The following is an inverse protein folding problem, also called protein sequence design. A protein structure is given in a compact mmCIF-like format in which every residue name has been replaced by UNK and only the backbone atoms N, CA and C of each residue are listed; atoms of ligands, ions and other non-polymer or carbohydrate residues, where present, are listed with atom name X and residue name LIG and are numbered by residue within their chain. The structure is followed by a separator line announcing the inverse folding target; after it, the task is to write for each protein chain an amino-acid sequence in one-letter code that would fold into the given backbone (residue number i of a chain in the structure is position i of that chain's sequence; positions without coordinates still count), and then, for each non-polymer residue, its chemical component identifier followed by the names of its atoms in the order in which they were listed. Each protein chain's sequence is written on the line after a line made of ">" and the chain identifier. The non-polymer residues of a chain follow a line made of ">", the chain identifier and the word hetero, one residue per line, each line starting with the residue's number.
data_IF_985806528076
#
_entry.id   IF_985806528076
#
_cell.length_a   1.000
_cell.length_b   1.000
_cell.length_c   1.000
_cell.angle_alpha   90.00
_cell.angle_beta   90.00
_cell.angle_gamma   90.00
#
_symmetry.space_group_name_H-M   'P 1'
#
loop_
_entity.id
_entity.type
_entity.pdbx_description
1 polymer ?
#
# COMPACT_ATOMS: atom_id res chain seq x y z
N UNK A 1 6.05 10.68 -13.10
CA UNK A 1 7.03 10.46 -12.46
C UNK A 1 5.83 8.72 -12.28
N UNK A 2 6.49 7.25 -12.58
CA UNK A 2 5.81 6.69 -12.35
C UNK A 2 5.21 5.84 -11.00
N UNK A 3 5.94 6.40 -9.68
CA UNK A 3 5.59 5.90 -8.67
C UNK A 3 5.15 7.14 -7.64
N UNK A 4 3.97 7.51 -7.49
CA UNK A 4 3.57 8.59 -6.48
C UNK A 4 3.70 8.04 -4.96
N UNK A 5 3.98 8.02 -3.69
CA UNK A 5 4.24 7.87 -2.62
C UNK A 5 3.64 8.54 -1.80
N UNK A 6 2.73 8.35 -1.09
CA UNK A 6 1.47 9.44 -0.25
C UNK A 6 2.03 8.65 1.86
N UNK A 7 1.93 9.33 2.04
CA UNK A 7 2.21 8.80 3.36
C UNK A 7 0.86 10.09 4.63
N UNK A 8 -0.09 9.55 5.07
CA UNK A 8 -1.17 9.97 6.01
C UNK A 8 -1.00 9.95 7.36
N UNK A 9 -1.37 10.69 8.37
CA UNK A 9 -1.72 10.38 9.60
C UNK A 9 -3.10 9.43 9.69
N UNK A 10 -4.04 10.07 8.78
CA UNK A 10 -5.12 9.82 9.49
C UNK A 10 -5.94 8.97 8.11
N UNK A 11 -7.03 8.02 8.51
CA UNK A 11 -7.78 7.86 7.23
C UNK A 11 -8.67 8.22 6.66
N UNK A 12 -9.74 9.26 6.80
CA UNK A 12 -9.34 10.44 5.94
C UNK A 12 -9.33 11.16 4.57
N UNK A 13 -7.55 11.20 4.98
CA UNK A 13 -7.22 12.22 4.23
C UNK A 13 -6.55 10.86 3.03
N UNK A 14 -6.41 9.42 3.42
CA UNK A 14 -6.38 8.03 2.75
C UNK A 14 -7.53 8.06 1.65
N UNK A 15 -8.59 7.73 2.19
CA UNK A 15 -9.91 7.62 1.35
C UNK A 15 -10.28 8.51 0.45
N UNK A 16 -10.03 10.23 0.74
CA UNK A 16 -10.54 11.34 0.03
C UNK A 16 -9.27 11.44 -1.09
N UNK A 17 -7.96 11.16 -0.85
CA UNK A 17 -7.16 10.89 -1.83
C UNK A 17 -7.18 9.95 -2.77
N UNK A 18 -7.81 8.59 -2.71
CA UNK A 18 -7.98 7.66 -3.54
C UNK A 18 -9.46 7.61 -4.60
N UNK A 19 -10.45 8.76 -3.94
CA UNK A 19 -11.25 8.80 -4.17
C UNK A 19 -10.92 10.13 -5.18
N UNK A 20 -10.46 11.08 -4.92
CA UNK A 20 -9.95 11.98 -5.75
C UNK A 20 -8.75 11.30 -7.64
N UNK A 21 -8.32 10.57 -6.69
CA UNK A 21 -7.05 9.90 -8.27
C UNK A 21 -7.71 9.61 -9.24
N UNK A 22 -9.33 8.98 -9.09
CA UNK A 22 -9.97 8.39 -9.94
C UNK A 22 -9.26 7.12 -10.77
N UNK A 23 -8.44 6.06 -9.69
CA UNK A 23 -7.77 5.05 -10.31
C UNK A 23 -7.38 4.47 -8.84
N UNK A 24 -7.28 2.99 -9.19
CA UNK A 24 -6.91 2.05 -8.02
C UNK A 24 -5.71 2.53 -7.07
N UNK A 25 -5.30 1.98 -6.12
CA UNK A 25 -4.21 2.31 -5.20
C UNK A 25 -3.60 1.28 -4.54
N UNK A 26 -2.46 1.52 -4.56
CA UNK A 26 -1.66 0.16 -3.53
C UNK A 26 -1.20 0.79 -2.39
N UNK A 27 -1.57 0.13 -1.28
CA UNK A 27 -1.77 -0.06 0.23
C UNK A 27 -0.57 -0.41 0.97
N UNK A 28 0.19 0.11 1.57
CA UNK A 28 1.51 -0.84 2.54
C UNK A 28 1.33 -0.40 3.53
N UNK A 29 0.49 -1.35 4.19
CA UNK A 29 0.52 -1.32 5.74
C UNK A 29 1.36 -2.13 6.60
N UNK A 30 2.10 -1.55 7.49
CA UNK A 30 3.32 -1.39 8.49
C UNK A 30 3.11 -1.13 9.84
N UNK A 31 3.95 -1.50 10.63
CA UNK A 31 4.35 -0.99 12.04
C UNK A 31 5.68 -0.90 12.43
N UNK A 32 5.94 -0.31 13.64
CA UNK A 32 7.31 0.17 13.63
C UNK A 32 7.53 -0.10 15.16
N UNK A 33 8.63 -0.79 15.30
CA UNK A 33 9.61 -1.50 14.68
C UNK A 33 9.40 -2.67 13.96
N UNK A 34 9.29 -2.71 12.45
CA UNK A 34 9.55 -3.91 12.10
C UNK A 34 11.10 -3.99 10.80
N UNK A 35 11.62 -5.02 10.91
CA UNK A 35 12.79 -5.22 9.92
C UNK A 35 11.75 -5.48 8.47
N UNK A 36 10.84 -6.37 8.25
CA UNK A 36 10.64 -6.95 7.14
C UNK A 36 9.84 -5.56 6.39
N UNK A 37 9.01 -4.58 7.22
CA UNK A 37 8.68 -3.55 6.58
C UNK A 37 9.68 -2.44 6.39
N UNK A 38 10.89 -2.38 6.72
CA UNK A 38 11.82 -1.61 6.22
C UNK A 38 12.81 -1.87 5.28
N UNK A 39 12.56 -3.41 4.85
CA UNK A 39 13.13 -4.13 3.49
C UNK A 39 12.47 -3.52 2.46
N UNK A 40 11.06 -3.81 2.42
CA UNK A 40 9.90 -3.49 1.39
C UNK A 40 10.00 -1.96 1.49
N UNK A 41 9.98 -0.94 2.34
CA UNK A 41 10.55 0.43 2.43
C UNK A 41 11.59 0.87 1.42
N UNK A 42 12.64 0.26 1.62
CA UNK A 42 14.04 0.37 0.87
C UNK A 42 13.40 0.23 -0.76
N UNK A 43 13.25 -1.06 -1.24
CA UNK A 43 13.30 -1.09 -1.93
C UNK A 43 12.14 -0.29 -3.04
N UNK A 44 10.84 -0.35 -2.52
CA UNK A 44 9.62 0.68 -2.45
C UNK A 44 10.50 2.23 -3.06
N UNK A 45 11.22 2.65 -2.23
CA UNK A 45 12.14 4.05 -2.51
C UNK A 45 12.57 4.24 -3.81
N UNK A 46 13.23 2.97 -3.91
CA UNK A 46 14.59 2.39 -5.19
C UNK A 46 13.36 2.06 -6.84
N UNK A 47 11.89 1.85 -6.27
CA UNK A 47 11.34 1.11 -7.06
C UNK A 47 10.94 2.15 -8.50
N UNK A 48 11.23 1.29 -9.91
CA UNK A 48 11.04 2.63 -10.92
C UNK A 48 10.02 1.79 -11.90
N UNK A 49 8.56 1.81 -11.67
CA UNK A 49 7.37 1.02 -12.51
C UNK A 49 7.82 1.52 -14.08
N UNK A 50 7.36 1.14 -14.68
CA UNK A 50 7.20 1.80 -16.22
C UNK A 50 5.88 2.41 -16.46
N UNK A 51 4.46 1.90 -15.11
CA UNK A 51 3.45 2.32 -15.36
C UNK A 51 3.25 3.20 -13.88
N UNK A 52 2.38 4.48 -14.05
CA UNK A 52 2.09 5.18 -13.15
C UNK A 52 1.32 4.51 -11.93
N UNK A 53 2.17 4.50 -11.14
CA UNK A 53 1.02 3.73 -9.37
C UNK A 53 1.29 5.16 -8.28
N UNK A 54 -0.47 5.15 -7.76
CA UNK A 54 -0.38 5.65 -6.42
C UNK A 54 -0.02 4.72 -5.78
N UNK A 55 0.73 4.74 -4.79
CA UNK A 55 0.87 4.06 -3.11
C UNK A 55 0.89 4.63 -2.33
N UNK A 56 0.30 3.97 -0.91
CA UNK A 56 -0.26 4.42 0.07
C UNK A 56 0.94 3.73 1.39
N UNK A 57 1.68 4.23 1.80
CA UNK A 57 2.65 4.22 3.14
C UNK A 57 1.71 4.20 4.28
N UNK A 58 1.27 3.31 5.02
CA UNK A 58 0.50 3.40 6.28
C UNK A 58 1.07 2.80 7.32
N UNK A 59 1.95 3.46 8.39
CA UNK A 59 2.87 1.99 9.02
C UNK A 59 2.35 3.49 10.85
N UNK A 60 1.73 2.26 11.74
CA UNK A 60 2.04 2.47 13.14
C UNK A 60 3.45 2.91 13.65
N UNK A 61 3.51 3.43 14.33
CA UNK A 61 2.41 4.61 15.27
C UNK A 61 1.52 5.81 14.25
N UNK A 62 2.44 6.00 13.18
CA UNK A 62 2.52 7.33 12.36
C UNK A 62 1.00 7.48 11.22
N UNK A 63 0.19 6.55 11.66
CA UNK A 63 -1.28 5.89 11.14
C UNK A 63 -1.89 5.73 12.06
N UNK A 64 -2.62 6.54 12.73
CA UNK A 64 -3.45 6.95 13.79
C UNK A 64 -4.54 5.49 13.75
N UNK A 65 -4.93 5.60 12.68
CA UNK A 65 -6.34 4.59 12.21
C UNK A 65 -5.79 3.36 12.08
N UNK A 66 -4.51 2.70 12.15
CA UNK A 66 -4.44 1.54 11.85
C UNK A 66 -5.50 0.22 12.49
N UNK A 67 -5.79 0.52 13.58
CA UNK A 67 -6.56 -0.71 14.44
C UNK A 67 -8.05 -0.99 13.30
N UNK A 68 -8.26 0.57 13.14
CA UNK A 68 -10.02 0.51 11.95
C UNK A 68 -9.58 -0.15 10.80
N UNK A 69 -8.28 0.32 9.97
CA UNK A 69 -8.03 -0.61 9.13
C UNK A 69 -7.51 -2.31 9.53
N UNK A 70 -6.75 -2.26 10.09
CA UNK A 70 -6.54 -3.84 10.98
C UNK A 70 -7.72 -4.77 10.43
N UNK A 71 -9.36 -4.17 11.11
CA UNK A 71 -10.31 -4.95 10.99
C UNK A 71 -10.76 -4.51 9.60
N UNK A 72 -11.01 -3.19 8.83
CA UNK A 72 -11.26 -3.57 7.28
C UNK A 72 -10.78 -4.12 6.37
N UNK A 73 -9.09 -4.08 6.40
CA UNK A 73 -8.04 -5.21 5.45
C UNK A 73 -7.75 -6.66 6.10
N UNK A 74 -8.48 -6.83 7.26
CA UNK A 74 -8.17 -8.41 7.62
C UNK A 74 -7.19 -8.64 7.87
N UNK A 75 -5.68 -7.18 8.66
CA UNK A 75 -4.98 -7.42 8.68
C UNK A 75 -4.02 -8.18 9.71
N UNK A 76 -3.42 -9.63 9.39
CA UNK A 76 -2.91 -10.32 10.49
C UNK A 76 -1.50 -10.33 10.65
N UNK A 77 -0.55 -9.59 9.92
CA UNK A 77 0.76 -9.57 9.52
C UNK A 77 1.47 -8.58 9.03
N UNK A 78 2.48 -8.02 9.75
CA UNK A 78 3.34 -7.04 8.40
C UNK A 78 4.57 -7.15 8.14
N UNK A 79 4.90 -6.94 6.88
CA UNK A 79 4.25 -6.03 6.14
C UNK A 79 2.94 -6.66 5.38
N UNK A 80 2.02 -6.15 5.15
CA UNK A 80 0.68 -6.39 3.95
C UNK A 80 0.45 -5.32 3.37
N UNK A 81 0.19 -5.57 1.96
CA UNK A 81 -0.10 -4.75 0.95
C UNK A 81 -1.76 -4.91 0.34
N UNK A 82 -2.74 -3.91 0.06
CA UNK A 82 -4.05 -4.36 -0.24
C UNK A 82 -4.08 -3.44 -1.75
N UNK A 83 -4.15 -4.35 -2.70
CA UNK A 83 -4.56 -3.33 -4.18
C UNK A 83 -5.98 -3.26 -3.74
N UNK A 84 -6.40 -1.72 -3.95
CA UNK A 84 -7.78 -1.14 -3.74
C UNK A 84 -8.23 -0.45 -5.16
N UNK A 85 -9.69 -0.58 -5.34
CA UNK A 85 -9.84 0.33 -6.86
C UNK A 85 -10.21 2.21 -6.20
N UNK A 86 -10.72 2.72 -7.38
CA UNK A 86 -11.11 4.25 -6.72
C UNK A 86 -12.00 4.60 -6.00
N UNK A 87 -12.95 3.71 -5.64
CA UNK A 87 -13.86 3.81 -4.79
C UNK A 87 -13.04 2.92 -3.21
N UNK A 88 -11.82 2.50 -2.83
CA UNK A 88 -11.37 2.06 -1.71
C UNK A 88 -12.35 1.02 -1.36
N UNK A 89 -12.58 -0.16 -2.65
CA UNK A 89 -12.54 -1.47 -2.03
C UNK A 89 -11.87 -2.41 -2.34
N UNK A 90 -11.28 -2.97 -1.92
CA UNK A 90 -10.47 -3.77 -1.67
C UNK A 90 -10.47 -5.09 -3.09
N UNK A 91 -9.69 -5.04 -3.45
CA UNK A 91 -9.38 -6.40 -4.60
C UNK A 91 -8.81 -7.55 -4.43
N UNK A 92 -7.72 -7.17 -3.52
CA UNK A 92 -6.80 -8.40 -3.34
C UNK A 92 -5.60 -7.39 -2.03
N UNK A 93 -5.53 -8.49 -1.28
CA UNK A 93 -4.48 -8.40 0.09
C UNK A 93 -4.04 -9.22 -0.01
N UNK A 94 -2.72 -9.20 0.33
CA UNK A 94 -1.14 -10.25 0.42
C UNK A 94 -0.19 -9.80 0.95
N UNK A 95 0.32 -10.61 2.17
CA UNK A 95 1.30 -10.42 3.18
C UNK A 95 2.47 -10.24 2.20
N UNK A 96 3.19 -9.96 2.43
CA UNK A 96 4.73 -9.54 1.91
C UNK A 96 5.99 -10.19 2.60
N UNK A 97 6.20 -11.53 2.17
CA UNK A 97 7.01 -12.33 3.69
C UNK A 97 8.32 -11.38 3.66
N UNK A 98 8.92 -11.45 4.59
CA UNK A 98 10.32 -10.77 4.95
C UNK A 98 10.82 -8.98 3.96
N UNK A 99 9.46 -8.14 3.68
CA UNK A 99 9.39 -7.62 2.33
C UNK A 99 9.78 -8.33 1.09
N UNK A 100 9.87 -9.39 0.65
CA UNK A 100 9.78 -9.56 -0.93
C UNK A 100 9.87 -9.12 -1.88
N UNK A 101 10.68 -8.61 -2.81
CA UNK A 101 10.39 -7.54 -3.47
C UNK A 101 9.73 -7.99 -4.67
N UNK A 102 10.10 -9.39 -4.91
CA UNK A 102 9.21 -9.97 -6.38
C UNK A 102 7.90 -10.49 -5.85
N UNK A 103 7.30 -11.12 -4.66
CA UNK A 103 6.00 -10.87 -4.36
C UNK A 103 5.48 -9.71 -4.21
N UNK A 104 5.93 -8.81 -4.07
CA UNK A 104 5.09 -7.23 -4.33
C UNK A 104 5.16 -7.00 -5.50
N UNK A 105 5.74 -7.07 -6.47
CA UNK A 105 6.39 -6.63 -7.90
C UNK A 105 4.78 -7.29 -8.45
N UNK A 106 4.84 -8.56 -8.43
CA UNK A 106 4.18 -9.95 -9.13
C UNK A 106 2.49 -8.83 -8.38
N UNK A 107 2.28 -9.14 -7.29
CA UNK A 107 0.97 -8.77 -6.58
C UNK A 107 0.67 -7.40 -7.55
N UNK A 108 1.38 -6.19 -7.71
CA UNK A 108 1.06 -5.13 -8.11
C UNK A 108 1.18 -4.98 -9.33
N UNK A 109 1.66 -5.76 -10.22
CA UNK A 109 1.64 -5.94 -12.01
C UNK A 109 0.74 -7.18 -12.64
N UNK A 110 0.00 -7.68 -11.63
CA UNK A 110 -1.20 -8.62 -11.54
C UNK A 110 -2.43 -7.34 -12.08
N UNK A 111 -2.24 -6.40 -10.97
CA UNK A 111 -3.59 -5.35 -11.24
C UNK A 111 -2.95 -4.11 -11.89
N UNK A 112 -1.83 -4.45 -12.43
CA UNK A 112 -1.55 -2.75 -13.23
C UNK A 112 -2.47 -1.83 -14.42
N UNK A 113 -3.68 -2.51 -14.60
CA UNK A 113 -4.86 -2.31 -15.45
C UNK A 113 -5.99 -1.33 -14.43
N UNK A 114 -5.80 -1.39 -13.07
CA UNK A 114 -6.45 -0.42 -12.28
C UNK A 114 -6.20 0.48 -12.27
N UNK A 115 -4.31 1.09 -12.13
CA UNK A 115 -3.83 2.27 -12.16
C UNK A 115 -3.42 3.57 -13.77
N UNK A 116 -4.00 2.29 -14.74
CA UNK A 116 -4.26 2.65 -15.97
C UNK A 116 -5.73 3.70 -16.45
#
# INVERSE_FOLDING_TARGET
>A
MPLTVYKYAKKEQVEEKIKSLQTGAVIVFGIRPCGPCTVLESFINSWRPEISINLFELKAPEFEDMEDYRKKFDLKLFPTVSIVDKNMKIVETQIIPGGNKNVFINLVMKHKSLFE
#
